data_IF_472151641655
#
_entry.id   IF_472151641655
#
_cell.length_a   1.000
_cell.length_b   1.000
_cell.length_c   1.000
_cell.angle_alpha   90.00
_cell.angle_beta   90.00
_cell.angle_gamma   90.00
#
_symmetry.space_group_name_H-M   'P 1'
#
loop_
_entity.id
_entity.type
_entity.pdbx_description
1 polymer ?
#
# COMPACT_ATOMS: atom_id res chain seq x y z
N UNK A 1 12.85 -6.98 -1.15
CA UNK A 1 11.89 -5.90 -0.62
C UNK A 1 12.16 -4.70 0.51
N UNK A 2 11.86 -3.44 0.30
CA UNK A 2 12.42 -2.22 1.01
C UNK A 2 11.17 -1.59 1.26
N UNK A 3 11.20 -0.81 2.46
CA UNK A 3 10.19 -0.42 2.86
C UNK A 3 10.12 0.66 4.45
N UNK A 4 9.91 1.99 3.98
CA UNK A 4 9.84 3.20 4.78
C UNK A 4 8.48 3.50 5.32
N UNK A 5 8.60 3.80 6.77
CA UNK A 5 6.98 4.69 7.28
C UNK A 5 7.79 5.73 8.14
N UNK A 6 6.41 6.72 7.59
CA UNK A 6 6.25 7.71 8.65
C UNK A 6 5.12 8.12 8.80
N UNK A 7 5.56 8.76 10.19
CA UNK A 7 3.78 8.88 11.31
C UNK A 7 3.96 10.55 11.46
N UNK A 8 3.11 10.59 11.35
CA UNK A 8 2.85 12.63 11.71
C UNK A 8 1.81 11.97 12.61
N UNK A 9 1.94 11.74 14.28
CA UNK A 9 1.10 12.30 15.44
C UNK A 9 1.08 13.57 16.10
N UNK A 10 -0.18 14.45 15.58
CA UNK A 10 -0.30 15.45 16.38
C UNK A 10 -0.59 15.33 17.75
N UNK A 11 -0.60 16.16 18.67
CA UNK A 11 -0.36 16.26 19.88
C UNK A 11 -1.72 17.02 20.66
N UNK A 12 -2.35 17.47 19.52
CA UNK A 12 -3.67 18.53 19.32
C UNK A 12 -5.40 17.54 19.62
N UNK A 13 -4.84 16.14 19.26
CA UNK A 13 -5.80 15.03 19.21
C UNK A 13 -6.56 14.85 17.47
N UNK A 14 -5.83 15.86 16.76
CA UNK A 14 -6.02 15.58 15.37
C UNK A 14 -5.75 13.90 14.63
N UNK A 15 -6.06 13.76 13.71
CA UNK A 15 -5.99 12.44 13.02
C UNK A 15 -4.44 12.19 12.96
N UNK A 16 -3.84 10.84 13.28
CA UNK A 16 -2.69 10.38 13.18
C UNK A 16 -2.67 10.06 11.86
N UNK A 17 -1.75 10.37 11.01
CA UNK A 17 -0.91 10.16 8.93
C UNK A 17 -0.01 9.22 8.90
N UNK A 18 -0.43 7.87 8.97
CA UNK A 18 0.94 7.09 8.17
C UNK A 18 0.83 7.47 7.09
N UNK A 19 2.53 7.69 6.60
CA UNK A 19 2.54 7.44 5.19
C UNK A 19 3.94 6.30 4.59
N UNK A 20 3.98 5.96 3.86
CA UNK A 20 5.00 5.22 3.54
C UNK A 20 4.86 4.45 2.42
N UNK A 21 6.25 4.11 1.72
CA UNK A 21 7.09 3.85 0.39
C UNK A 21 7.49 2.13 0.57
N UNK A 22 7.26 1.30 -0.75
CA UNK A 22 7.81 0.19 -0.54
C UNK A 22 8.28 -0.18 -2.02
N UNK A 23 9.70 -0.62 -1.77
CA UNK A 23 10.16 -0.70 -3.20
C UNK A 23 10.20 -2.30 -3.19
N UNK A 24 9.46 -2.74 -4.11
CA UNK A 24 9.28 -4.26 -4.86
C UNK A 24 10.96 -4.67 -5.91
N UNK A 25 11.54 -5.15 -5.53
CA UNK A 25 12.54 -5.67 -6.57
C UNK A 25 12.68 -7.40 -6.48
N UNK A 26 11.80 -7.96 -7.62
CA UNK A 26 11.83 -9.11 -8.40
C UNK A 26 11.46 -10.42 -6.90
N UNK A 27 9.87 -10.02 -6.71
CA UNK A 27 9.38 -10.48 -5.59
C UNK A 27 8.37 -11.29 -6.13
N UNK A 28 7.50 -12.13 -5.53
CA UNK A 28 6.04 -12.29 -5.73
C UNK A 28 5.15 -12.47 -5.26
N UNK A 29 3.86 -11.93 -6.19
CA UNK A 29 2.27 -11.66 -5.30
C UNK A 29 1.77 -12.94 -6.02
N UNK A 30 0.72 -12.98 -4.48
CA UNK A 30 -0.33 -13.98 -4.81
C UNK A 30 -1.60 -13.10 -4.93
N UNK A 31 -2.22 -13.16 -5.87
CA UNK A 31 -3.16 -12.68 -6.66
C UNK A 31 -4.63 -13.98 -5.92
N UNK A 32 -5.04 -13.55 -4.72
CA UNK A 32 -6.22 -14.51 -4.52
C UNK A 32 -7.01 -14.79 -5.06
N UNK A 33 -7.88 -13.52 -5.43
CA UNK A 33 -9.45 -13.91 -6.23
C UNK A 33 -8.67 -14.61 -7.23
N UNK A 34 -7.72 -14.67 -7.64
CA UNK A 34 -7.50 -14.87 -9.45
C UNK A 34 -6.68 -16.00 -9.16
N UNK A 35 -6.42 -17.02 -7.74
CA UNK A 35 -5.94 -18.11 -7.53
C UNK A 35 -4.11 -18.28 -8.32
N UNK A 36 -3.94 -16.81 -8.40
CA UNK A 36 -2.92 -16.76 -9.55
C UNK A 36 -1.63 -15.86 -8.46
N UNK A 37 -0.25 -16.10 -9.34
CA UNK A 37 0.76 -15.53 -9.17
C UNK A 37 1.53 -14.81 -9.94
N UNK A 38 1.73 -13.47 -9.67
CA UNK A 38 2.67 -12.32 -10.56
C UNK A 38 3.95 -12.85 -9.65
N UNK A 39 5.03 -13.28 -10.60
CA UNK A 39 6.78 -13.59 -10.64
C UNK A 39 7.44 -12.30 -11.01
N UNK A 40 8.17 -12.18 -10.66
CA UNK A 40 9.33 -11.53 -10.71
C UNK A 40 9.27 -9.67 -10.81
N UNK A 41 7.89 -9.32 -9.66
CA UNK A 41 7.40 -8.27 -9.79
C UNK A 41 8.20 -7.24 -9.10
N UNK A 42 8.45 -6.12 -9.47
CA UNK A 42 9.41 -4.93 -9.47
C UNK A 42 8.61 -3.21 -9.33
N UNK A 43 8.72 -2.25 -8.94
CA UNK A 43 8.40 -1.18 -9.08
C UNK A 43 7.84 -0.67 -7.42
N UNK A 44 6.84 0.39 -7.74
CA UNK A 44 7.40 1.05 -6.16
C UNK A 44 5.89 1.36 -5.66
N UNK A 45 5.16 1.05 -4.43
CA UNK A 45 4.01 1.38 -4.37
C UNK A 45 4.46 2.75 -2.81
N UNK A 46 3.44 3.26 -2.90
CA UNK A 46 3.08 4.38 -2.13
C UNK A 46 1.78 4.31 -1.89
N UNK A 47 1.74 4.71 -0.29
CA UNK A 47 0.60 5.18 0.71
C UNK A 47 0.15 6.21 1.73
N UNK A 48 -0.82 6.36 1.60
CA UNK A 48 -1.26 7.55 2.51
C UNK A 48 -2.87 6.98 3.81
N UNK A 49 -2.47 6.68 4.83
CA UNK A 49 -3.45 5.85 5.71
C UNK A 49 -3.37 4.44 4.81
N UNK A 50 -4.95 4.34 4.27
CA UNK A 50 -5.58 3.46 3.92
C UNK A 50 -5.29 3.31 1.81
N UNK A 51 -5.46 4.63 1.64
CA UNK A 51 -5.25 4.48 0.32
C UNK A 51 -3.49 4.30 0.20
N UNK A 52 -3.67 3.16 -1.27
CA UNK A 52 -2.58 2.90 -1.72
C UNK A 52 -2.29 3.35 -3.33
N UNK A 53 -1.36 3.20 -3.40
CA UNK A 53 -1.36 4.38 -5.62
C UNK A 53 0.63 3.33 -5.64
N UNK A 54 0.28 3.02 -6.94
CA UNK A 54 1.59 2.38 -7.56
C UNK A 54 2.21 3.47 -8.45
N UNK A 55 3.04 3.18 -8.73
CA UNK A 55 3.55 3.82 -10.13
C UNK A 55 3.66 2.40 -10.99
N UNK A 56 4.13 2.53 -12.30
CA UNK A 56 3.70 0.96 -13.12
C UNK A 56 4.52 -0.18 -12.45
N UNK A 57 4.17 -1.30 -12.38
CA UNK A 57 4.85 -2.42 -11.94
C UNK A 57 4.66 -3.25 -13.14
N UNK A 58 5.93 -3.94 -13.25
CA UNK A 58 6.35 -4.52 -13.96
C UNK A 58 6.31 -6.40 -13.24
N UNK A 59 6.32 -7.12 -14.02
CA UNK A 59 6.15 -8.73 -14.02
C UNK A 59 5.40 -9.68 -14.73
N UNK A 60 5.71 -10.85 -14.62
CA UNK A 60 5.36 -11.83 -15.38
C UNK A 60 4.31 -12.53 -14.96
N UNK A 61 3.24 -12.99 -15.44
CA UNK A 61 1.93 -13.23 -15.68
C UNK A 61 1.85 -14.21 -16.24
N UNK A 62 1.39 -15.37 -16.21
CA UNK A 62 0.96 -16.67 -17.05
C UNK A 62 2.01 -16.85 -18.21
N UNK A 63 3.50 -16.61 -17.87
CA UNK A 63 4.09 -16.67 -18.88
C UNK A 63 4.64 -15.18 -19.85
N UNK A 64 3.62 -14.09 -19.69
CA UNK A 64 2.82 -13.18 -20.41
C UNK A 64 3.69 -11.78 -19.33
N UNK A 65 4.42 -10.84 -19.95
CA UNK A 65 4.81 -9.97 -19.75
C UNK A 65 3.68 -8.91 -19.24
N UNK A 66 3.33 -8.57 -17.90
CA UNK A 66 3.04 -7.66 -17.07
C UNK A 66 3.11 -6.29 -16.39
N UNK A 67 2.45 -5.36 -17.48
CA UNK A 67 3.18 -4.06 -16.99
C UNK A 67 1.89 -2.85 -16.16
N UNK A 68 1.48 -2.85 -15.18
CA UNK A 68 -0.08 -1.98 -15.28
C UNK A 68 0.50 -1.27 -13.48
N UNK A 69 -0.24 0.02 -13.78
CA UNK A 69 -0.18 0.48 -11.90
C UNK A 69 -1.74 0.06 -11.30
N UNK A 70 -1.78 0.55 -10.34
CA UNK A 70 -2.61 -0.33 -9.16
C UNK A 70 -2.96 0.73 -8.83
N UNK A 71 -4.31 0.99 -8.29
CA UNK A 71 -5.01 2.17 -7.58
C UNK A 71 -5.84 1.86 -6.18
N UNK A 72 -6.15 1.80 -4.75
CA UNK A 72 -7.02 1.26 -4.00
C UNK A 72 -6.64 2.23 -3.50
N UNK A 73 -8.28 2.74 -3.15
CA UNK A 73 -8.78 3.73 -2.39
C UNK A 73 -10.17 3.00 -1.31
N UNK A 74 -9.53 2.99 0.05
CA UNK A 74 -10.68 2.61 0.81
C UNK A 74 -11.48 3.40 1.34
N UNK A 75 -13.15 2.82 0.89
CA UNK A 75 -14.38 4.34 1.07
C UNK A 75 -14.29 3.80 2.42
N UNK A 76 -14.18 5.08 2.81
CA UNK A 76 -15.06 5.29 4.59
C UNK A 76 -14.21 4.69 5.42
N UNK A 77 -13.16 4.47 6.36
CA UNK A 77 -12.93 4.15 7.57
C UNK A 77 -11.75 4.84 8.52
N UNK A 78 -11.93 5.92 9.09
CA UNK A 78 -10.71 6.09 10.08
C UNK A 78 -10.13 5.29 10.84
N UNK A 79 -8.94 5.49 11.12
CA UNK A 79 -8.39 4.52 11.98
C UNK A 79 -8.99 4.17 13.38
N UNK A 80 -8.70 3.01 14.37
CA UNK A 80 -9.71 3.03 15.83
C UNK A 80 -8.48 3.77 16.30
N UNK A 81 -8.42 5.37 16.87
CA UNK A 81 -7.74 5.81 17.92
C UNK A 81 -8.83 7.02 18.56
N UNK A 82 -9.95 6.99 18.03
CA UNK A 82 -10.77 8.24 17.90
C UNK A 82 -11.22 7.65 19.94
N UNK A 83 -10.54 8.07 20.40
CA UNK A 83 -11.63 8.38 22.38
C UNK A 83 -10.43 9.88 22.27
N UNK A 84 -11.26 10.80 22.12
CA UNK A 84 -10.66 12.18 23.31
C UNK A 84 -11.03 11.72 24.65
N UNK A 85 -10.28 11.96 25.64
CA UNK A 85 -10.67 12.31 26.70
C UNK A 85 -11.18 13.36 27.11
N UNK A 86 -12.83 12.56 27.12
CA UNK A 86 -13.54 13.80 27.64
C UNK A 86 -13.49 14.26 29.42
N UNK A 87 -12.78 15.55 28.89
CA UNK A 87 -13.16 16.46 30.11
C UNK A 87 -14.18 17.10 30.96
#
# INVERSE_FOLDING_TARGET
>A
MNARLHLDIPLNGELVTAKGEVTLRNNSLFIKPLDSTLKNLSGKFSFINSDLQSEPLTASWFNQPFERGFFHQRRGKSLPGSGKPQR
#
